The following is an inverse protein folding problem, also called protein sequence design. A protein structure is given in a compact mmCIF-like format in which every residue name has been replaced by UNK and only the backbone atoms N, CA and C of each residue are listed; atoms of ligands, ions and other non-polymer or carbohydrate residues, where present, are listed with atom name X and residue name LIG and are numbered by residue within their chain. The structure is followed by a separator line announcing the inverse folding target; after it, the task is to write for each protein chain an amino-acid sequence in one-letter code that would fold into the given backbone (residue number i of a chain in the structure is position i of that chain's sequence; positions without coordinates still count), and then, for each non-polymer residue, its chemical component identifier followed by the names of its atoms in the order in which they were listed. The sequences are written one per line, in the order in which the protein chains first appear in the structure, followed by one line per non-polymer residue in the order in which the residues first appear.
data_IF_971489315543
#
_entry.id   IF_971489315543
#
_cell.length_a   1.000
_cell.length_b   1.000
_cell.length_c   1.000
_cell.angle_alpha   90.00
_cell.angle_beta   90.00
_cell.angle_gamma   90.00
#
_symmetry.space_group_name_H-M   'P 1'
#
loop_
_entity.id
_entity.type
_entity.pdbx_description
1 polymer ?
#
# COMPACT_ATOMS: atom_id res chain seq x y z
N UNK A 1 -43.46 7.57 11.29
CA UNK A 1 -43.18 6.39 12.00
C UNK A 1 -42.10 5.92 11.00
N UNK A 2 -41.60 6.00 10.48
CA UNK A 2 -40.14 5.60 9.91
C UNK A 2 -38.82 6.57 9.77
N UNK A 3 -38.48 7.60 10.47
CA UNK A 3 -37.51 7.98 10.88
C UNK A 3 -36.56 7.43 11.71
N UNK A 4 -37.01 6.32 12.51
CA UNK A 4 -36.32 5.90 14.22
C UNK A 4 -35.68 4.56 13.80
N UNK A 5 -36.58 4.16 12.22
CA UNK A 5 -35.54 2.84 12.31
C UNK A 5 -34.69 3.42 11.42
N UNK A 6 -34.44 4.10 10.35
CA UNK A 6 -32.57 4.59 9.77
C UNK A 6 -31.70 5.15 10.53
N UNK A 7 -32.52 6.11 11.77
CA UNK A 7 -31.48 6.08 12.77
C UNK A 7 -30.50 4.80 13.33
N UNK A 8 -31.67 3.95 13.56
CA UNK A 8 -31.18 3.04 14.24
C UNK A 8 -30.65 1.65 13.26
N UNK A 9 -30.36 1.82 12.04
CA UNK A 9 -29.78 0.76 10.86
C UNK A 9 -28.29 1.66 11.05
N UNK A 10 -28.15 3.05 10.52
CA UNK A 10 -27.11 3.84 10.87
C UNK A 10 -26.23 3.89 12.19
N UNK A 11 -27.15 3.49 13.37
CA UNK A 11 -25.94 3.40 14.32
C UNK A 11 -25.57 2.29 14.63
N UNK A 12 -26.73 0.87 13.70
CA UNK A 12 -26.06 -0.30 13.99
C UNK A 12 -25.24 -1.08 13.32
N UNK A 13 -25.09 -0.04 11.81
CA UNK A 13 -23.73 0.09 11.31
C UNK A 13 -22.10 0.31 11.51
N UNK A 14 -22.91 1.73 12.87
CA UNK A 14 -21.23 2.57 13.46
C UNK A 14 -21.12 1.57 14.81
N UNK A 15 -21.59 1.12 15.44
CA UNK A 15 -21.48 0.47 16.68
C UNK A 15 -21.47 -0.90 16.01
N UNK A 16 -21.90 -1.98 15.19
CA UNK A 16 -21.13 -2.94 14.42
C UNK A 16 -19.82 -2.74 14.07
N UNK A 17 -19.30 -1.75 14.10
CA UNK A 17 -17.50 -1.67 13.90
C UNK A 17 -16.53 -1.54 14.55
N UNK A 18 -17.12 -1.89 16.02
CA UNK A 18 -16.41 -1.29 17.16
C UNK A 18 -16.64 -2.85 18.01
N UNK A 19 -17.11 -3.95 17.37
CA UNK A 19 -17.28 -5.10 18.40
C UNK A 19 -17.46 -5.87 17.73
N UNK A 20 -15.97 -6.54 16.87
CA UNK A 20 -15.03 -7.46 16.73
C UNK A 20 -13.71 -7.32 16.36
N UNK A 21 -12.94 -6.66 16.63
CA UNK A 21 -11.65 -6.35 16.72
C UNK A 21 -10.88 -6.45 14.76
N UNK A 22 -11.42 -5.67 14.34
CA UNK A 22 -11.16 -5.67 13.01
C UNK A 22 -9.42 -5.26 13.01
N UNK A 23 -8.52 -5.62 12.80
CA UNK A 23 -7.24 -5.55 12.64
C UNK A 23 -6.79 -4.92 10.87
N UNK A 24 -6.69 -3.69 11.60
CA UNK A 24 -6.94 -2.57 10.12
C UNK A 24 -5.38 -3.01 9.48
N UNK A 25 -5.50 -3.50 8.37
CA UNK A 25 -4.35 -3.77 7.45
C UNK A 25 -3.61 -2.62 7.43
N UNK A 26 -2.29 -2.85 7.47
CA UNK A 26 -0.94 -1.95 7.56
C UNK A 26 -0.40 -2.26 6.13
N UNK A 27 -0.02 -0.39 5.90
CA UNK A 27 0.18 -0.35 4.67
C UNK A 27 1.69 0.20 4.59
N UNK A 28 2.78 -0.24 4.11
CA UNK A 28 4.05 0.92 3.84
C UNK A 28 4.21 1.29 2.56
N UNK A 29 3.95 3.32 2.51
CA UNK A 29 4.83 4.14 1.63
C UNK A 29 5.85 4.46 1.48
N UNK A 30 6.59 4.03 0.39
CA UNK A 30 8.06 4.10 0.09
C UNK A 30 8.50 5.02 -1.44
N UNK A 31 8.60 6.24 -1.05
CA UNK A 31 8.74 7.41 -2.12
C UNK A 31 9.34 8.55 -1.73
N UNK A 32 10.35 9.02 -2.08
CA UNK A 32 11.27 10.40 -1.95
C UNK A 32 10.53 12.00 -2.14
N UNK A 33 8.92 11.77 -2.24
CA UNK A 33 8.27 12.91 -2.89
C UNK A 33 7.24 12.89 -1.49
N UNK A 34 7.71 13.65 -0.16
CA UNK A 34 6.88 14.00 1.02
C UNK A 34 5.58 13.96 0.91
N UNK A 35 5.49 15.26 -0.57
CA UNK A 35 3.97 16.03 -0.61
C UNK A 35 2.96 14.76 -1.08
N UNK A 36 3.51 13.75 -1.59
CA UNK A 36 2.88 12.73 -2.16
C UNK A 36 3.01 11.39 -1.37
N UNK A 37 3.96 11.12 -0.47
CA UNK A 37 3.72 10.06 0.37
C UNK A 37 2.61 10.44 1.53
N UNK A 38 2.72 11.92 2.09
CA UNK A 38 1.32 12.47 2.72
C UNK A 38 -0.50 12.89 2.63
N UNK A 39 -0.28 12.83 1.18
CA UNK A 39 -1.19 13.02 0.64
C UNK A 39 -1.56 11.65 0.16
N UNK A 40 -1.44 10.68 -0.55
CA UNK A 40 -1.50 8.88 -0.10
C UNK A 40 -1.92 8.47 1.11
N UNK A 41 -0.87 8.87 1.76
CA UNK A 41 -1.13 8.17 3.43
C UNK A 41 -2.85 8.91 4.14
N UNK A 42 -2.84 9.96 3.93
CA UNK A 42 -4.20 10.65 4.13
C UNK A 42 -5.27 9.92 3.52
N UNK A 43 -5.02 9.70 2.29
CA UNK A 43 -6.20 8.81 1.44
C UNK A 43 -6.54 7.49 1.87
N UNK A 44 -5.46 6.74 1.86
CA UNK A 44 -5.61 5.36 2.79
C UNK A 44 -6.09 5.31 4.10
N UNK A 45 -5.45 5.92 4.57
CA UNK A 45 -5.76 6.13 6.08
C UNK A 45 -7.59 6.40 6.29
N UNK A 46 -7.99 7.23 5.74
CA UNK A 46 -9.73 7.15 5.62
C UNK A 46 -10.33 6.05 4.86
N UNK A 47 -9.73 5.39 4.26
CA UNK A 47 -10.10 4.11 3.54
C UNK A 47 -9.89 3.19 4.85
N UNK A 48 -9.32 3.18 6.19
CA UNK A 48 -9.49 2.15 7.00
C UNK A 48 -8.24 1.49 7.66
N UNK A 49 -6.89 2.07 6.66
CA UNK A 49 -5.59 1.11 7.06
C UNK A 49 -4.39 1.96 7.55
N UNK A 50 -3.54 1.24 8.54
CA UNK A 50 -2.72 1.72 9.17
C UNK A 50 -1.76 1.41 8.31
N UNK A 51 -1.48 3.48 8.19
CA UNK A 51 0.14 3.48 7.58
C UNK A 51 0.66 3.94 7.47
N UNK A 52 2.31 3.40 7.13
CA UNK A 52 3.72 3.84 7.30
C UNK A 52 4.81 4.34 6.39
N UNK A 53 5.24 5.31 6.35
CA UNK A 53 5.32 6.14 5.50
C UNK A 53 7.22 6.16 5.22
N UNK A 54 8.26 6.08 4.08
CA UNK A 54 9.11 6.02 4.31
C UNK A 54 9.84 6.72 3.25
N UNK A 55 10.98 7.41 3.68
CA UNK A 55 11.41 8.70 2.06
C UNK A 55 12.44 7.87 1.31
N UNK A 56 12.85 7.19 1.66
CA UNK A 56 14.21 6.00 0.82
C UNK A 56 13.67 4.90 0.92
N UNK A 57 14.81 4.05 0.04
CA UNK A 57 14.31 2.67 -0.28
C UNK A 57 15.21 1.81 0.78
N UNK A 58 15.96 2.59 1.81
CA UNK A 58 16.71 1.57 3.05
C UNK A 58 15.73 1.74 4.57
N UNK A 59 15.05 3.11 4.38
CA UNK A 59 13.89 3.35 5.71
C UNK A 59 13.10 2.22 5.36
N UNK A 60 12.45 2.38 4.03
CA UNK A 60 11.55 1.82 3.63
C UNK A 60 11.92 -0.16 4.05
N UNK A 61 12.95 -0.26 3.28
CA UNK A 61 13.37 -1.70 3.55
C UNK A 61 13.64 -2.09 5.05
N UNK A 62 14.12 -1.27 6.33
CA UNK A 62 14.04 -1.54 7.71
C UNK A 62 12.76 -1.40 8.03
N UNK A 63 11.94 -0.78 7.94
CA UNK A 63 10.18 -0.85 8.08
C UNK A 63 9.90 -2.44 7.57
N UNK A 64 10.17 -2.41 6.67
CA UNK A 64 9.07 -3.67 6.13
C UNK A 64 9.92 -5.20 7.31
N UNK A 65 10.81 -4.87 7.37
CA UNK A 65 11.66 -6.26 8.53
C UNK A 65 11.18 -6.39 9.69
N UNK A 66 11.03 -4.79 10.04
CA UNK A 66 10.77 -4.49 11.90
C UNK A 66 9.52 -4.65 11.85
N UNK A 67 8.21 -4.23 11.20
CA UNK A 67 7.05 -3.80 11.08
C UNK A 67 5.92 -4.88 10.38
N UNK A 68 6.63 -5.51 9.53
CA UNK A 68 6.08 -6.40 8.77
C UNK A 68 4.13 -6.08 8.07
N UNK A 69 4.51 -5.08 7.05
CA UNK A 69 2.94 -4.40 6.44
C UNK A 69 2.70 -5.67 5.92
N UNK A 70 1.40 -5.59 5.29
CA UNK A 70 0.92 -6.55 4.68
C UNK A 70 1.00 -6.27 2.78
N UNK A 71 1.05 -4.71 2.71
CA UNK A 71 1.61 -4.15 1.45
C UNK A 71 2.66 -3.41 1.67
N UNK A 72 3.21 -2.86 0.52
CA UNK A 72 4.30 -1.60 0.13
C UNK A 72 3.85 -1.18 -1.07
N UNK A 73 3.14 -0.01 -1.32
CA UNK A 73 3.75 1.27 -2.17
C UNK A 73 4.81 1.20 -2.41
N UNK A 74 5.74 1.06 -3.82
CA UNK A 74 6.95 1.24 -3.86
C UNK A 74 7.26 2.44 -5.27
N UNK A 75 7.77 3.30 -4.59
CA UNK A 75 8.63 4.12 -6.20
C UNK A 75 9.81 3.28 -6.22
N UNK A 76 10.16 3.47 -7.46
CA UNK A 76 11.53 2.79 -8.09
C UNK A 76 12.73 3.68 -8.32
N UNK A 77 12.41 4.78 -8.59
CA UNK A 77 13.36 6.24 -8.56
C UNK A 77 13.31 6.88 -7.68
N UNK A 78 14.22 6.60 -6.80
CA UNK A 78 14.24 7.07 -5.02
C UNK A 78 16.06 7.00 -5.31
N UNK A 79 16.50 8.17 -4.32
CA UNK A 79 18.12 8.28 -4.30
C UNK A 79 18.65 7.54 -3.86
N UNK A 80 19.94 7.01 -3.22
CA UNK A 80 20.63 5.95 -2.48
C UNK A 80 20.37 4.52 -2.45
N UNK A 81 19.29 4.19 -2.28
CA UNK A 81 18.67 2.70 -2.51
C UNK A 81 17.09 2.93 -3.71
N UNK A 82 17.61 2.26 -5.17
CA UNK A 82 15.84 2.23 -5.54
C UNK A 82 14.89 1.02 -5.34
N UNK A 83 14.03 1.24 -5.90
CA UNK A 83 12.85 0.49 -5.26
C UNK A 83 12.97 -0.82 -6.16
N UNK A 84 14.09 -1.45 -7.28
CA UNK A 84 13.82 -2.39 -7.35
C UNK A 84 14.68 -3.65 -6.70
N UNK A 85 16.14 -2.86 -6.08
CA UNK A 85 16.54 -3.69 -4.73
C UNK A 85 15.66 -3.81 -3.63
N UNK A 86 15.12 -2.84 -3.38
CA UNK A 86 13.46 -3.16 -2.25
C UNK A 86 13.15 -4.07 -2.61
N UNK A 87 12.43 -4.33 -3.72
CA UNK A 87 11.34 -5.48 -4.31
C UNK A 87 12.17 -6.78 -4.55
N UNK A 88 12.95 -6.78 -4.98
CA UNK A 88 14.03 -7.83 -5.02
C UNK A 88 14.00 -8.30 -3.33
N UNK A 89 15.02 -7.80 -2.66
CA UNK A 89 15.14 -7.84 -0.81
C UNK A 89 13.93 -8.21 -0.24
N UNK A 90 12.87 -7.99 -0.77
CA UNK A 90 11.24 -8.77 -0.18
C UNK A 90 11.00 -9.55 -0.73
N UNK A 91 11.26 -10.18 -2.48
CA UNK A 91 10.35 -10.92 -3.02
C UNK A 91 10.99 -12.12 -2.98
N UNK A 92 12.60 -12.01 -2.71
CA UNK A 92 13.31 -13.62 -2.17
C UNK A 92 13.93 -13.65 -1.43
N UNK A 93 13.40 -12.93 0.03
CA UNK A 93 13.28 -13.37 1.13
C UNK A 93 11.88 -14.04 1.64
N UNK A 94 12.26 -15.30 2.12
CA UNK A 94 11.22 -16.25 2.23
C UNK A 94 10.29 -15.54 3.77
N UNK A 95 11.27 -15.21 4.36
CA UNK A 95 10.26 -14.56 5.70
C UNK A 95 9.61 -12.97 5.55
N UNK A 96 9.70 -12.91 4.04
CA UNK A 96 9.01 -10.99 3.75
C UNK A 96 8.27 -11.34 2.20
N UNK A 97 8.67 -12.64 1.41
CA UNK A 97 7.93 -12.53 0.36
C UNK A 97 6.38 -12.61 -0.11
N UNK A 98 5.60 -12.68 1.24
CA UNK A 98 4.05 -12.84 1.33
C UNK A 98 3.35 -12.01 1.43
N UNK A 99 4.58 -10.58 1.74
CA UNK A 99 4.17 -9.26 1.81
C UNK A 99 4.02 -8.69 0.17
N UNK A 100 2.98 -8.01 -0.36
CA UNK A 100 2.93 -7.49 -1.34
C UNK A 100 3.25 -6.41 -1.88
N UNK A 101 3.87 -6.48 -2.81
CA UNK A 101 4.75 -5.18 -3.29
C UNK A 101 4.41 -4.90 -4.62
N UNK A 102 3.54 -3.52 -4.73
CA UNK A 102 2.91 -2.65 -5.32
C UNK A 102 3.95 -1.61 -6.03
N UNK A 103 4.36 -1.85 -7.34
CA UNK A 103 5.35 -0.80 -7.80
C UNK A 103 4.56 0.86 -8.36
N UNK A 104 4.48 1.89 -8.31
CA UNK A 104 4.02 2.99 -8.09
C UNK A 104 5.19 3.86 -8.43
N UNK A 105 5.62 4.07 -10.14
CA UNK A 105 6.15 4.37 -11.07
C UNK A 105 6.06 5.55 -12.23
N UNK A 106 6.55 6.93 -12.28
CA UNK A 106 6.58 7.74 -13.24
C UNK A 106 6.41 7.35 -14.96
N UNK A 107 7.47 6.57 -15.04
CA UNK A 107 7.74 5.96 -16.25
C UNK A 107 7.77 4.15 -16.83
N UNK A 108 6.97 4.34 -17.99
CA UNK A 108 6.34 3.13 -18.47
C UNK A 108 7.25 2.64 -19.50
N UNK A 109 8.74 2.73 -19.20
CA UNK A 109 9.71 1.69 -20.40
C UNK A 109 9.01 0.63 -20.02
N UNK A 110 9.44 0.10 -21.38
CA UNK A 110 9.21 -1.77 -21.74
C UNK A 110 10.19 -1.98 -20.91
N UNK A 111 11.60 -1.57 -20.89
CA UNK A 111 12.10 -2.08 -19.60
C UNK A 111 11.98 -2.30 -18.41
N UNK A 112 11.47 -0.91 -17.97
CA UNK A 112 11.16 -1.01 -16.52
C UNK A 112 10.10 -1.78 -16.13
N UNK A 113 9.08 -2.44 -17.20
CA UNK A 113 7.86 -3.20 -17.14
C UNK A 113 8.43 -4.58 -17.12
N UNK A 114 9.28 -4.73 -17.71
CA UNK A 114 10.18 -5.81 -17.67
C UNK A 114 11.14 -6.18 -16.52
N UNK A 115 11.86 -5.16 -16.24
CA UNK A 115 12.45 -5.07 -14.64
C UNK A 115 11.66 -5.30 -13.90
N UNK A 116 10.19 -4.64 -13.57
CA UNK A 116 9.09 -5.25 -12.08
C UNK A 116 8.92 -6.20 -12.55
N UNK A 117 8.26 -6.85 -13.41
CA UNK A 117 7.79 -7.90 -13.60
C UNK A 117 8.87 -9.28 -12.87
N UNK A 118 10.51 -9.36 -13.66
CA UNK A 118 11.23 -9.99 -13.35
C UNK A 118 11.58 -9.75 -11.83
N UNK A 119 11.25 -8.37 -10.87
CA UNK A 119 11.55 -8.64 -10.04
C UNK A 119 10.72 -9.28 -8.74
N UNK A 120 9.75 -9.98 -9.41
CA UNK A 120 8.47 -10.22 -8.64
C UNK A 120 7.73 -9.37 -7.92
N UNK A 121 7.70 -8.20 -8.40
CA UNK A 121 6.18 -7.41 -7.52
C UNK A 121 4.70 -8.02 -7.88
N UNK A 122 3.99 -7.77 -7.26
CA UNK A 122 2.22 -8.36 -7.28
C UNK A 122 2.08 -7.58 -8.40
N UNK A 123 1.84 -6.13 -8.45
CA UNK A 123 1.34 -5.36 -9.06
C UNK A 123 1.87 -3.86 -9.48
N UNK A 124 1.48 -3.48 -10.42
CA UNK A 124 2.44 -2.30 -11.15
C UNK A 124 1.33 -1.39 -11.65
N UNK A 125 1.64 0.04 -11.16
CA UNK A 125 0.81 1.09 -11.41
C UNK A 125 1.68 2.25 -12.09
N UNK A 126 1.17 2.80 -13.73
CA UNK A 126 1.81 3.64 -13.51
C UNK A 126 1.60 5.20 -13.28
N UNK A 127 2.15 6.46 -12.81
CA UNK A 127 1.91 7.65 -12.31
C UNK A 127 1.62 8.60 -13.88
N UNK A 128 0.44 9.13 -13.88
CA UNK A 128 -0.61 9.53 -13.20
C UNK A 128 -1.42 8.55 -12.97
N UNK A 129 -1.96 7.84 -11.54
CA UNK A 129 -2.80 6.74 -11.74
C UNK A 129 -4.02 7.42 -10.75
N UNK A 130 -5.32 6.86 -11.12
CA UNK A 130 -6.49 7.48 -10.01
C UNK A 130 -6.84 6.28 -8.63
N UNK A 131 -6.99 7.32 -8.14
CA UNK A 131 -6.72 6.58 -6.28
C UNK A 131 -7.62 5.38 -6.50
N UNK A 132 -8.98 4.79 -7.45
CA UNK A 132 -9.86 4.65 -6.70
C UNK A 132 -8.93 3.09 -8.26
N UNK A 133 -8.31 2.91 -9.03
CA UNK A 133 -7.25 1.69 -9.58
C UNK A 133 -6.64 1.73 -8.48
N UNK A 134 -5.90 2.32 -7.77
CA UNK A 134 -5.02 2.05 -6.99
C UNK A 134 -5.73 1.29 -5.38
N UNK A 135 -6.82 1.81 -5.25
CA UNK A 135 -7.66 1.45 -3.68
C UNK A 135 -7.94 -0.33 -4.41
N UNK A 136 -8.78 0.01 -5.51
CA UNK A 136 -9.02 -1.35 -5.97
C UNK A 136 -7.84 -2.46 -6.30
N UNK A 137 -6.52 -2.35 -6.65
CA UNK A 137 -5.51 -3.05 -6.50
C UNK A 137 -5.12 -3.76 -5.25
N UNK A 138 -5.25 -2.48 -4.68
CA UNK A 138 -4.78 -2.86 -2.99
C UNK A 138 -5.72 -3.73 -2.21
N UNK A 139 -6.92 -3.80 -2.22
CA UNK A 139 -8.17 -4.89 -2.03
C UNK A 139 -8.13 -6.00 -2.74
N UNK A 140 -7.76 -5.88 -3.87
CA UNK A 140 -7.82 -7.25 -4.96
C UNK A 140 -6.29 -8.26 -4.31
N UNK A 141 -5.33 -7.73 -3.86
CA UNK A 141 -4.23 -8.28 -3.38
C UNK A 141 -4.35 -8.49 -1.66
N UNK A 142 -4.82 -7.90 -1.07
CA UNK A 142 -5.01 -8.26 0.32
C UNK A 142 -6.45 -9.16 0.65
N UNK A 143 -6.97 -9.61 -0.60
CA UNK A 143 -8.53 -10.40 -0.33
C UNK A 143 -9.38 -9.83 0.22
N UNK A 144 -9.72 -8.85 0.28
CA UNK A 144 -10.82 -7.42 0.60
C UNK A 144 -11.77 -7.60 -0.67
#
# INVERSE_FOLDING_TARGET
MLCVLYTSLILRDIVLHDLGGYVSKRLLIVDDEIDLVDALAAHLEADGYEVLKALDGKDGYEKVQTQKPDAVLLDLRMPRMDGFQVCRLIKFDDSLKAIKVIILTAHNSDNEHKIGKSVGADAFLTKPYEYPNLLETIKGLLGE
#
